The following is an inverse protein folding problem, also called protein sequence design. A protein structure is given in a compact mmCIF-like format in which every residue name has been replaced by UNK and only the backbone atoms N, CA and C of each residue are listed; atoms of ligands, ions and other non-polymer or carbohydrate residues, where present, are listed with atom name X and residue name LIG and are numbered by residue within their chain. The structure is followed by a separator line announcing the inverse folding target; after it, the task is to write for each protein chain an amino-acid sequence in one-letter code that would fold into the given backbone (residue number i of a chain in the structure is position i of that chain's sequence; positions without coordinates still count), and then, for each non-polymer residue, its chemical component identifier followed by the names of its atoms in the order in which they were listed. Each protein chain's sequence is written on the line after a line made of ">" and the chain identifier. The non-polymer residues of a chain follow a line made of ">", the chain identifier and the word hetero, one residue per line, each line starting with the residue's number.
data_IF_238816404701
#
_entry.id   IF_238816404701
#
_cell.length_a   1.000
_cell.length_b   1.000
_cell.length_c   1.000
_cell.angle_alpha   90.00
_cell.angle_beta   90.00
_cell.angle_gamma   90.00
#
_symmetry.space_group_name_H-M   'P 1'
#
loop_
_entity.id
_entity.type
_entity.pdbx_description
1 polymer ?
#
# COMPACT_ATOMS: atom_id res chain seq x y z
N UNK A 1 -4.16 28.74 1.77
CA UNK A 1 -4.88 27.46 0.96
C UNK A 1 -4.66 26.83 2.56
N UNK A 2 -6.49 25.91 2.27
CA UNK A 2 -6.14 25.08 3.61
C UNK A 2 -5.99 23.51 2.89
N UNK A 3 -4.97 23.35 3.54
CA UNK A 3 -4.23 22.31 3.68
C UNK A 3 -5.21 20.91 4.54
N UNK A 4 -5.83 20.21 3.64
CA UNK A 4 -6.17 19.13 3.66
C UNK A 4 -6.07 17.96 3.94
N UNK A 5 -6.11 17.33 5.06
CA UNK A 5 -5.73 15.72 5.35
C UNK A 5 -6.53 14.90 4.03
N UNK A 6 -5.65 13.91 4.27
CA UNK A 6 -5.90 12.56 3.04
C UNK A 6 -6.25 11.71 3.56
N UNK A 7 -7.57 11.88 4.13
CA UNK A 7 -8.49 10.52 5.18
C UNK A 7 -8.30 9.42 3.68
N UNK A 8 -7.39 8.22 4.23
CA UNK A 8 -7.52 6.90 3.55
C UNK A 8 -9.11 6.80 4.34
N UNK A 9 -10.15 6.16 4.03
CA UNK A 9 -11.00 5.75 4.56
C UNK A 9 -11.29 4.11 4.62
N UNK A 10 -11.13 3.53 5.66
CA UNK A 10 -10.75 1.83 5.68
C UNK A 10 -12.10 1.57 5.06
N UNK A 11 -12.63 1.23 4.84
CA UNK A 11 -14.17 0.65 4.55
C UNK A 11 -14.20 -1.37 5.34
N UNK A 12 -14.24 -1.14 6.26
CA UNK A 12 -14.65 -2.81 7.15
C UNK A 12 -15.62 -2.94 7.22
N UNK A 13 -16.07 -4.40 6.40
CA UNK A 13 -16.97 -5.18 6.83
C UNK A 13 -17.39 -6.24 7.42
N UNK A 14 -18.05 -6.22 7.85
CA UNK A 14 -18.80 -7.67 9.07
C UNK A 14 -19.90 -8.45 8.10
N UNK A 15 -20.39 -9.65 8.50
CA UNK A 15 -21.43 -10.20 8.07
C UNK A 15 -22.59 -9.51 8.00
N UNK A 16 -22.83 -8.22 8.90
CA UNK A 16 -24.22 -7.68 9.30
C UNK A 16 -23.97 -5.86 8.49
N UNK A 17 -22.66 -5.63 8.72
CA UNK A 17 -22.78 -4.10 8.29
C UNK A 17 -21.54 -4.00 7.73
N UNK A 18 -21.09 -2.52 7.04
CA UNK A 18 -20.02 -1.96 7.03
C UNK A 18 -19.68 -0.68 7.17
N UNK A 19 -18.36 -0.42 8.46
CA UNK A 19 -18.07 0.74 8.81
C UNK A 19 -16.89 1.57 7.70
N UNK A 20 -16.98 3.09 7.61
CA UNK A 20 -16.08 3.60 7.56
C UNK A 20 -15.07 4.09 8.72
N UNK A 21 -13.92 3.72 9.00
CA UNK A 21 -12.55 4.20 9.57
C UNK A 21 -12.11 5.42 8.73
N UNK A 22 -11.86 6.59 9.28
CA UNK A 22 -10.98 7.64 8.51
C UNK A 22 -9.97 7.36 9.91
N UNK A 23 -8.70 7.51 8.70
CA UNK A 23 -7.25 7.53 9.88
C UNK A 23 -7.30 8.98 9.81
N UNK A 24 -7.52 9.79 10.97
CA UNK A 24 -7.51 11.10 11.32
C UNK A 24 -5.86 11.60 11.08
N UNK A 25 -5.29 10.55 11.91
CA UNK A 25 -4.04 11.69 11.36
C UNK A 25 -2.64 10.72 10.32
N UNK A 26 -3.62 11.30 9.18
CA UNK A 26 -3.03 10.82 7.93
C UNK A 26 -1.55 11.64 7.60
N UNK A 27 -0.73 11.02 7.57
CA UNK A 27 0.84 11.27 6.74
C UNK A 27 0.66 12.50 5.58
N UNK A 28 -0.36 11.92 4.64
CA UNK A 28 -0.55 12.94 3.57
C UNK A 28 -1.13 14.38 3.47
N UNK A 29 -0.64 14.87 3.42
CA UNK A 29 -1.65 16.14 2.92
C UNK A 29 -1.84 15.99 1.38
N UNK A 30 -3.15 16.73 0.91
CA UNK A 30 -3.43 17.19 -0.39
C UNK A 30 -3.85 18.71 -0.36
N UNK A 31 -3.52 19.21 -1.97
CA UNK A 31 -4.59 20.45 -2.07
C UNK A 31 -4.50 20.54 -3.48
N UNK A 32 -5.68 21.05 -3.58
CA UNK A 32 -5.69 21.66 -5.68
C UNK A 32 -5.75 22.33 -5.81
N UNK A 33 -4.49 21.74 -7.40
CA UNK A 33 -4.16 23.17 -7.53
C UNK A 33 -4.90 23.48 -8.78
N UNK A 34 -5.77 22.81 -9.54
CA UNK A 34 -6.53 23.22 -10.26
C UNK A 34 -7.83 21.90 -10.33
N UNK A 35 -8.88 22.60 -11.46
CA UNK A 35 -10.56 21.44 -11.37
C UNK A 35 -9.63 20.28 -11.32
N UNK A 36 -9.15 19.70 -12.29
CA UNK A 36 -8.01 18.58 -12.91
C UNK A 36 -7.25 18.03 -11.56
N UNK A 37 -6.88 18.81 -11.45
CA UNK A 37 -5.04 18.47 -10.70
C UNK A 37 -5.08 18.73 -9.10
N UNK A 38 -4.85 17.71 -8.01
CA UNK A 38 -4.33 17.35 -6.75
C UNK A 38 -3.46 17.12 -6.73
N UNK A 39 -2.55 17.82 -5.98
CA UNK A 39 -1.85 17.49 -5.00
C UNK A 39 -1.29 16.88 -4.04
N UNK A 40 -0.61 15.81 -4.11
CA UNK A 40 -0.17 15.06 -2.59
C UNK A 40 0.90 15.28 -2.05
N UNK A 41 1.43 15.61 -0.76
CA UNK A 41 2.29 16.21 -0.06
C UNK A 41 2.33 15.21 1.07
N UNK A 42 3.54 14.49 1.39
CA UNK A 42 3.93 13.53 2.64
C UNK A 42 4.57 14.61 3.45
N UNK A 43 3.97 14.22 4.80
CA UNK A 43 4.93 15.20 5.97
C UNK A 43 5.48 14.24 6.01
N UNK A 44 5.71 12.80 6.04
CA UNK A 44 6.64 11.99 6.59
C UNK A 44 7.20 10.99 5.62
N UNK A 45 8.36 10.78 4.80
CA UNK A 45 8.73 9.89 3.73
C UNK A 45 8.00 8.78 3.86
N UNK A 46 7.07 8.32 2.71
CA UNK A 46 6.80 6.80 3.01
C UNK A 46 7.76 5.52 3.14
N UNK A 47 7.26 5.02 4.30
CA UNK A 47 8.17 3.83 4.83
C UNK A 47 7.50 2.29 4.12
N UNK A 48 6.48 2.47 3.42
CA UNK A 48 6.19 1.16 2.97
C UNK A 48 5.18 1.41 1.76
N UNK A 49 5.44 0.30 0.73
CA UNK A 49 4.95 0.58 -0.41
C UNK A 49 4.42 -0.88 -0.49
N UNK A 50 2.70 -1.20 -0.87
CA UNK A 50 1.72 -2.26 -1.34
C UNK A 50 1.81 -2.34 -2.94
N UNK A 51 2.70 -3.29 -3.37
CA UNK A 51 2.52 -3.64 -5.02
C UNK A 51 1.60 -4.37 -5.68
N UNK A 52 0.88 -4.42 -6.20
CA UNK A 52 -0.54 -5.14 -6.73
C UNK A 52 -0.06 -5.41 -8.35
N UNK A 53 0.07 -6.59 -8.84
CA UNK A 53 0.21 -6.80 -10.41
C UNK A 53 -1.00 -7.48 -10.92
N UNK A 54 -1.16 -7.34 -12.21
CA UNK A 54 -1.90 -8.18 -13.12
C UNK A 54 -1.31 -9.66 -12.97
N UNK A 55 -2.27 -10.26 -12.81
CA UNK A 55 -1.91 -12.18 -12.33
C UNK A 55 -1.26 -12.41 -14.04
N UNK A 56 -0.48 -13.37 -14.03
CA UNK A 56 -0.60 -14.15 -15.72
C UNK A 56 0.02 -13.22 -16.64
N UNK A 57 0.81 -11.89 -16.37
CA UNK A 57 1.18 -10.93 -17.18
C UNK A 57 2.61 -10.49 -17.32
N UNK A 58 3.51 -11.28 -18.01
CA UNK A 58 4.97 -10.92 -17.92
C UNK A 58 5.80 -9.75 -18.09
N UNK A 59 4.79 -8.88 -18.88
CA UNK A 59 5.12 -7.47 -19.16
C UNK A 59 4.99 -6.90 -17.26
N UNK A 60 3.95 -7.49 -16.72
CA UNK A 60 3.51 -6.86 -15.67
C UNK A 60 4.33 -7.11 -14.59
N UNK A 61 5.19 -8.37 -14.31
CA UNK A 61 5.89 -8.85 -13.88
C UNK A 61 7.52 -8.48 -13.80
N UNK A 62 7.80 -8.25 -15.27
CA UNK A 62 8.66 -7.34 -15.43
C UNK A 62 9.27 -5.96 -14.56
N UNK A 63 7.68 -5.58 -15.04
CA UNK A 63 7.94 -3.68 -14.73
C UNK A 63 7.87 -3.83 -12.88
N UNK A 64 7.47 -4.84 -12.33
CA UNK A 64 6.94 -4.99 -10.86
C UNK A 64 8.89 -5.14 -10.60
N UNK A 65 9.80 -5.97 -10.70
CA UNK A 65 10.59 -6.01 -10.57
C UNK A 65 11.76 -4.76 -10.62
N UNK A 66 11.34 -4.07 -12.01
CA UNK A 66 12.18 -2.93 -11.96
C UNK A 66 11.22 -1.92 -10.40
N UNK A 67 10.47 -2.06 -10.28
CA UNK A 67 9.78 -1.07 -9.59
C UNK A 67 10.37 -1.78 -8.08
N UNK A 68 10.27 -2.91 -7.84
CA UNK A 68 10.87 -3.29 -6.45
C UNK A 68 12.34 -3.37 -6.00
N UNK A 69 13.05 -3.31 -7.10
CA UNK A 69 14.38 -3.11 -6.72
C UNK A 69 14.57 -1.68 -6.78
N UNK A 70 13.94 -0.48 -7.69
CA UNK A 70 14.37 0.85 -7.61
C UNK A 70 13.70 1.54 -6.22
N UNK A 71 12.53 0.91 -5.74
CA UNK A 71 12.09 1.08 -4.15
C UNK A 71 13.32 1.10 -3.22
N UNK A 72 13.51 -0.27 -3.02
CA UNK A 72 14.47 -1.19 -2.21
C UNK A 72 15.86 -0.50 -2.48
N UNK A 73 16.62 -0.21 -3.51
CA UNK A 73 17.88 0.19 -3.91
C UNK A 73 17.92 1.91 -3.49
N UNK A 74 16.94 2.94 -4.18
CA UNK A 74 17.23 4.26 -3.60
C UNK A 74 16.09 5.03 -2.51
N UNK A 75 15.52 3.84 -2.24
CA UNK A 75 14.55 5.02 -0.87
C UNK A 75 14.49 3.62 -0.21
N UNK A 76 14.79 2.91 0.19
CA UNK A 76 14.94 1.78 1.16
C UNK A 76 13.53 1.31 1.73
N UNK A 77 12.55 1.32 0.81
CA UNK A 77 10.93 1.25 1.14
C UNK A 77 10.96 -0.23 1.51
N UNK A 78 9.98 -0.51 2.52
CA UNK A 78 9.70 -1.99 2.58
C UNK A 78 8.18 -1.87 1.75
N UNK A 79 8.29 -3.07 1.18
CA UNK A 79 7.49 -3.55 -0.28
C UNK A 79 6.68 -5.22 0.48
N UNK A 80 5.58 -4.41 0.42
CA UNK A 80 4.15 -5.44 0.58
C UNK A 80 4.11 -6.05 -0.38
N UNK A 81 3.44 -7.28 -0.66
CA UNK A 81 3.31 -7.70 -2.27
C UNK A 81 1.75 -9.21 -1.69
N UNK A 82 1.35 -9.84 -2.56
CA UNK A 82 0.48 -10.80 -2.26
C UNK A 82 1.00 -11.87 -2.35
N UNK A 83 0.55 -12.94 -1.15
CA UNK A 83 1.11 -14.26 -1.13
C UNK A 83 1.88 -15.05 -2.35
N UNK A 84 0.95 -15.01 -3.26
CA UNK A 84 1.31 -16.11 -4.55
C UNK A 84 2.27 -14.89 -5.62
N UNK A 85 1.97 -13.66 -5.30
CA UNK A 85 2.98 -13.02 -6.02
C UNK A 85 4.45 -13.48 -5.56
N UNK A 86 4.59 -13.55 -4.22
CA UNK A 86 5.97 -13.84 -3.61
C UNK A 86 6.44 -15.02 -4.02
N UNK A 87 5.46 -16.06 -4.38
CA UNK A 87 5.98 -17.45 -4.55
C UNK A 87 6.34 -17.40 -5.70
N UNK A 88 5.64 -16.66 -6.83
CA UNK A 88 6.50 -16.37 -8.36
C UNK A 88 7.88 -15.76 -8.31
N UNK A 89 8.19 -15.26 -7.47
CA UNK A 89 9.50 -14.26 -7.27
C UNK A 89 10.38 -15.10 -5.80
N UNK A 90 11.04 -15.96 -5.68
CA UNK A 90 11.60 -16.55 -4.32
C UNK A 90 13.18 -15.76 -4.54
N UNK A 91 13.28 -15.26 -5.66
CA UNK A 91 14.32 -14.70 -5.65
C UNK A 91 14.98 -13.03 -5.57
N UNK A 92 13.78 -12.96 -4.67
CA UNK A 92 13.52 -11.05 -4.00
C UNK A 92 13.10 -11.45 -2.58
N UNK A 93 14.26 -11.78 -2.03
CA UNK A 93 14.37 -11.87 -0.14
C UNK A 93 13.00 -10.78 0.44
N UNK A 94 14.03 -9.47 -0.33
CA UNK A 94 13.13 -7.93 0.45
C UNK A 94 11.57 -7.71 0.21
N UNK A 95 10.75 -8.59 -0.43
CA UNK A 95 9.53 -8.73 -0.58
C UNK A 95 8.66 -9.32 0.85
N UNK A 96 8.03 -8.44 1.17
CA UNK A 96 7.01 -8.97 2.26
C UNK A 96 5.73 -9.74 1.62
N UNK A 97 5.43 -10.47 2.27
CA UNK A 97 3.89 -11.33 2.25
C UNK A 97 3.15 -10.17 2.67
N UNK A 98 2.55 -10.14 2.33
CA UNK A 98 0.84 -9.58 2.29
C UNK A 98 0.26 -10.91 3.34
N UNK A 99 0.73 -11.29 4.79
CA UNK A 99 0.34 -12.76 5.63
C UNK A 99 -1.26 -11.66 6.35
N UNK A 100 -2.70 -12.44 6.36
CA UNK A 100 -3.38 -12.49 7.34
C UNK A 100 -3.18 -12.68 8.56
N UNK A 101 -2.21 -12.35 9.34
CA UNK A 101 -2.33 -12.40 11.03
C UNK A 101 -3.91 -12.37 11.20
N UNK A 102 -4.26 -13.43 11.27
CA UNK A 102 -5.54 -14.09 12.03
C UNK A 102 -4.85 -13.65 13.23
N UNK A 103 -5.53 -12.74 13.75
CA UNK A 103 -4.97 -12.40 15.06
C UNK A 103 -5.35 -13.72 16.20
N UNK A 104 -4.58 -13.86 17.49
CA UNK A 104 -4.71 -15.25 17.63
C UNK A 104 -6.36 -15.01 18.14
N UNK A 105 -7.03 -15.94 17.80
CA UNK A 105 -8.08 -16.31 18.13
C UNK A 105 -8.60 -16.32 20.00
N UNK A 106 -9.03 -15.21 20.04
CA UNK A 106 -9.63 -15.29 21.68
C UNK A 106 -9.28 -16.44 22.25
N UNK A 107 -8.63 -17.14 22.94
CA UNK A 107 -8.26 -18.22 23.79
C UNK A 107 -7.66 -18.21 24.62
N UNK A 108 -9.03 -17.89 25.93
CA UNK A 108 -9.02 -17.77 27.27
C UNK A 108 -10.14 -17.15 27.99
#
# INVERSE_FOLDING_TARGET
>A
MENRRVGLKLLQCNDEMCQYELKPDGDIGWAAQSTNSVRLTWDSPPKTALIIKKPNSPESSAAMVNVANFLNDRLKITMLVEPAVKAEFPTMPFLVSLVDTEGPAAAA
#
